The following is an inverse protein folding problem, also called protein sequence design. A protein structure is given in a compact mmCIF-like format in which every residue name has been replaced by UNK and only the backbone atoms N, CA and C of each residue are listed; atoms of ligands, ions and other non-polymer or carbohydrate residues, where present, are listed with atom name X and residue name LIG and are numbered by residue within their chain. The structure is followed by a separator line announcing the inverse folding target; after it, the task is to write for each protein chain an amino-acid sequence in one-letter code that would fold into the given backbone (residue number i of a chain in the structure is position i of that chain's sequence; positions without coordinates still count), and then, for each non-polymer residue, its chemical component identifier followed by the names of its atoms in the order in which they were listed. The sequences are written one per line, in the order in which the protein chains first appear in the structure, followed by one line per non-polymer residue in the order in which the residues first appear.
data_IF_364867618273
#
_entry.id   IF_364867618273
#
_cell.length_a   1.000
_cell.length_b   1.000
_cell.length_c   1.000
_cell.angle_alpha   90.00
_cell.angle_beta   90.00
_cell.angle_gamma   90.00
#
_symmetry.space_group_name_H-M   'P 1'
#
loop_
_entity.id
_entity.type
_entity.pdbx_description
1 polymer ?
#
# COMPACT_ATOMS: atom_id res chain seq x y z
N UNK A 1 -4.06 -8.10 -13.61
CA UNK A 1 -5.52 -8.45 -13.04
C UNK A 1 -5.47 -9.99 -13.51
N UNK A 2 -5.62 -10.70 -12.44
CA UNK A 2 -5.99 -12.13 -12.15
C UNK A 2 -7.38 -13.17 -12.68
N UNK A 3 -7.53 -13.26 -13.53
CA UNK A 3 -8.35 -13.90 -14.43
C UNK A 3 -8.81 -15.20 -13.78
N UNK A 4 -10.05 -15.53 -13.03
CA UNK A 4 -10.60 -16.74 -12.79
C UNK A 4 -11.12 -17.47 -14.01
N UNK A 5 -11.25 -18.49 -13.95
CA UNK A 5 -12.14 -19.44 -15.40
C UNK A 5 -13.10 -19.69 -14.53
N UNK A 6 -14.50 -20.25 -14.97
CA UNK A 6 -15.62 -20.33 -14.46
C UNK A 6 -15.50 -21.94 -14.03
N UNK A 7 -15.76 -22.33 -13.07
CA UNK A 7 -15.84 -23.90 -12.78
C UNK A 7 -17.06 -24.56 -14.06
N UNK A 8 -17.69 -24.14 -13.81
CA UNK A 8 -18.87 -24.73 -14.49
C UNK A 8 -18.86 -24.53 -15.86
N UNK A 9 -18.40 -23.60 -17.01
CA UNK A 9 -18.49 -23.34 -18.40
C UNK A 9 -16.73 -22.91 -19.02
N UNK A 10 -15.70 -22.93 -18.23
CA UNK A 10 -14.18 -22.55 -18.11
C UNK A 10 -14.10 -21.34 -19.01
N UNK A 11 -15.13 -20.69 -19.25
CA UNK A 11 -15.21 -19.34 -19.80
C UNK A 11 -14.34 -18.02 -18.64
N UNK A 12 -13.53 -16.84 -19.18
CA UNK A 12 -12.77 -15.91 -18.39
C UNK A 12 -13.91 -15.00 -17.40
N UNK A 13 -13.95 -15.23 -16.00
CA UNK A 13 -15.00 -14.36 -15.17
C UNK A 13 -13.61 -12.87 -15.20
N UNK A 14 -14.46 -11.68 -15.75
CA UNK A 14 -14.21 -10.68 -15.27
C UNK A 14 -15.02 -10.86 -13.26
N UNK A 15 -13.68 -11.24 -12.54
CA UNK A 15 -14.15 -11.05 -10.98
C UNK A 15 -13.88 -9.38 -10.73
N UNK A 16 -14.52 -7.83 -11.10
CA UNK A 16 -14.43 -7.12 -10.97
C UNK A 16 -15.13 -6.50 -9.46
N UNK A 17 -14.80 -5.88 -8.32
CA UNK A 17 -15.22 -5.57 -7.18
C UNK A 17 -16.91 -5.03 -7.20
N UNK A 18 -17.61 -6.02 -7.77
CA UNK A 18 -18.99 -5.94 -7.94
C UNK A 18 -19.65 -5.47 -6.67
N UNK A 19 -20.35 -4.03 -6.36
CA UNK A 19 -20.99 -3.30 -5.42
C UNK A 19 -21.86 -4.11 -4.62
N UNK A 20 -22.20 -4.47 -3.64
CA UNK A 20 -23.28 -5.17 -3.22
C UNK A 20 -24.83 -4.54 -3.72
N UNK A 21 -25.53 -5.75 -4.17
CA UNK A 21 -26.33 -5.47 -4.33
C UNK A 21 -27.87 -5.90 -3.54
N UNK A 22 -28.60 -4.89 -3.03
CA UNK A 22 -28.97 -4.76 -2.10
C UNK A 22 -30.25 -5.45 -2.31
N UNK A 23 -30.91 -6.39 -3.19
CA UNK A 23 -31.96 -7.01 -3.45
C UNK A 23 -31.43 -8.27 -3.29
N UNK A 24 -30.30 -8.29 -4.16
CA UNK A 24 -29.70 -9.74 -4.01
C UNK A 24 -29.43 -10.44 -2.34
N UNK A 25 -28.72 -9.18 -1.51
CA UNK A 25 -28.55 -9.55 0.29
C UNK A 25 -29.73 -9.73 0.65
N UNK A 26 -30.81 -9.14 0.74
CA UNK A 26 -31.64 -9.33 1.34
C UNK A 26 -32.59 -10.57 0.98
N UNK A 27 -32.63 -11.32 -0.07
CA UNK A 27 -33.02 -12.57 -1.07
C UNK A 27 -32.13 -13.79 -0.02
N UNK A 28 -30.85 -13.49 0.03
CA UNK A 28 -30.04 -14.03 0.85
C UNK A 28 -30.04 -14.65 2.02
N UNK A 29 -30.71 -13.28 2.98
CA UNK A 29 -30.58 -13.22 4.22
C UNK A 29 -32.03 -13.65 4.47
N UNK A 30 -32.66 -13.81 3.51
CA UNK A 30 -33.65 -14.44 4.03
C UNK A 30 -34.21 -15.60 4.02
N UNK A 31 -33.68 -16.13 2.66
CA UNK A 31 -33.64 -17.68 2.51
C UNK A 31 -32.65 -18.10 3.28
N UNK A 32 -31.42 -17.96 3.54
CA UNK A 32 -30.37 -18.87 4.33
C UNK A 32 -29.85 -18.05 5.42
N UNK A 33 -30.75 -17.12 6.55
CA UNK A 33 -30.74 -16.91 7.62
C UNK A 33 -29.06 -17.27 8.59
N UNK A 34 -29.20 -18.39 8.73
CA UNK A 34 -27.88 -19.43 9.71
C UNK A 34 -26.56 -19.82 8.70
N UNK A 35 -26.93 -19.33 7.77
CA UNK A 35 -25.33 -19.96 6.70
C UNK A 35 -24.93 -17.96 6.90
N UNK A 36 -26.11 -16.80 6.66
CA UNK A 36 -25.54 -15.91 6.88
C UNK A 36 -24.75 -15.34 7.91
N UNK A 37 -25.48 -15.62 9.12
CA UNK A 37 -24.93 -15.23 10.87
C UNK A 37 -23.67 -16.43 10.37
N UNK A 38 -23.62 -17.27 10.17
CA UNK A 38 -22.10 -18.20 10.44
C UNK A 38 -21.26 -17.40 9.60
N UNK A 39 -21.34 -16.77 8.54
CA UNK A 39 -20.25 -16.29 7.07
C UNK A 39 -20.32 -14.95 7.99
N UNK A 40 -20.99 -14.37 8.89
CA UNK A 40 -20.92 -13.21 9.67
C UNK A 40 -19.75 -12.47 10.50
N UNK A 41 -20.41 -14.19 11.37
CA UNK A 41 -19.48 -14.27 12.80
C UNK A 41 -17.77 -14.51 12.35
N UNK A 42 -17.06 -15.61 10.82
CA UNK A 42 -15.67 -15.37 10.77
C UNK A 42 -15.31 -14.60 10.01
N UNK A 43 -16.46 -13.55 9.43
CA UNK A 43 -15.81 -12.22 8.60
C UNK A 43 -15.25 -11.32 9.71
N UNK A 44 -16.53 -11.13 10.60
CA UNK A 44 -16.07 -10.50 12.08
C UNK A 44 -14.88 -10.54 12.36
N UNK A 45 -14.77 -11.81 13.29
CA UNK A 45 -13.56 -12.14 13.62
C UNK A 45 -12.27 -12.11 13.05
N UNK A 46 -12.43 -12.51 11.86
CA UNK A 46 -10.81 -12.08 10.89
C UNK A 46 -10.46 -10.61 10.62
N UNK A 47 -11.74 -10.17 10.42
CA UNK A 47 -11.79 -8.24 10.75
C UNK A 47 -10.85 -8.19 11.97
N UNK A 48 -11.05 -8.62 13.21
CA UNK A 48 -10.46 -7.87 14.16
C UNK A 48 -9.44 -8.53 14.58
N UNK A 49 -8.98 -9.79 14.01
CA UNK A 49 -7.60 -10.57 13.91
C UNK A 49 -6.71 -9.21 13.12
N UNK A 50 -6.99 -9.09 11.95
CA UNK A 50 -6.49 -8.27 11.37
C UNK A 50 -6.66 -6.40 11.96
N UNK A 51 -7.34 -6.30 12.61
CA UNK A 51 -7.46 -5.04 13.25
C UNK A 51 -6.39 -5.12 14.41
N UNK A 52 -6.22 -6.38 15.03
CA UNK A 52 -5.20 -6.53 16.14
C UNK A 52 -4.00 -7.02 14.98
N UNK A 53 -3.52 -7.48 14.36
CA UNK A 53 -2.47 -7.55 13.47
C UNK A 53 -2.10 -6.25 13.06
N UNK A 54 -2.79 -5.38 12.81
CA UNK A 54 -2.59 -3.70 11.94
C UNK A 54 -2.23 -2.99 13.89
N UNK A 55 -2.74 -2.88 14.57
CA UNK A 55 -2.46 -2.83 16.04
C UNK A 55 -0.81 -3.19 16.26
N UNK A 56 -0.80 -4.12 16.32
CA UNK A 56 0.87 -4.65 16.73
C UNK A 56 1.94 -4.31 15.68
N UNK A 57 1.43 -3.95 14.21
CA UNK A 57 2.14 -3.47 13.43
C UNK A 57 1.87 -1.69 13.60
N UNK A 58 1.54 -1.22 14.58
CA UNK A 58 1.00 0.77 14.88
C UNK A 58 2.31 1.04 15.63
N UNK A 59 3.35 -0.44 15.84
CA UNK A 59 4.62 0.24 16.29
C UNK A 59 5.94 0.65 15.28
N UNK A 60 5.43 0.49 13.91
CA UNK A 60 5.63 0.80 12.83
C UNK A 60 5.40 1.97 12.55
N UNK A 61 6.13 3.42 12.61
CA UNK A 61 5.98 4.18 12.14
C UNK A 61 5.42 4.40 11.06
N UNK A 62 4.58 4.74 10.65
CA UNK A 62 4.27 5.51 8.94
C UNK A 62 5.23 6.03 8.26
N UNK A 63 5.81 4.96 7.51
CA UNK A 63 7.06 5.02 6.21
C UNK A 63 6.45 5.53 5.20
N UNK A 64 6.85 6.64 4.88
CA UNK A 64 5.95 7.56 3.98
C UNK A 64 6.74 6.30 2.64
N UNK A 65 5.82 6.61 1.59
CA UNK A 65 6.10 5.70 0.13
C UNK A 65 6.43 7.14 -0.57
N UNK A 66 7.60 6.61 -1.37
CA UNK A 66 8.24 7.39 -2.37
C UNK A 66 7.83 6.56 -4.00
N UNK A 67 6.93 6.61 -5.02
CA UNK A 67 7.09 6.30 -6.56
C UNK A 67 7.99 7.15 -7.20
N UNK A 68 8.70 5.94 -7.49
CA UNK A 68 9.66 6.36 -8.69
C UNK A 68 9.73 5.35 -9.68
N UNK A 69 9.73 6.32 -11.26
CA UNK A 69 9.90 5.03 -12.64
C UNK A 69 11.32 4.43 -12.74
N UNK A 70 11.98 4.52 -11.50
CA UNK A 70 13.77 3.99 -11.46
C UNK A 70 13.81 2.65 -10.50
N UNK A 71 14.86 2.54 -10.79
CA UNK A 71 15.17 0.96 -9.44
C UNK A 71 16.61 1.70 -8.71
N UNK A 72 16.10 1.43 -7.23
CA UNK A 72 16.94 1.32 -6.25
C UNK A 72 17.67 -0.04 -6.11
N UNK A 73 19.36 -0.09 -6.15
CA UNK A 73 19.24 -1.70 -5.86
C UNK A 73 19.71 -1.16 -4.44
N UNK A 74 19.41 -2.85 -3.77
CA UNK A 74 19.93 -2.86 -2.14
C UNK A 74 21.66 -2.46 -2.01
N UNK A 75 22.12 -1.73 -1.04
CA UNK A 75 23.12 -1.57 -0.65
C UNK A 75 23.63 -0.15 -1.34
N UNK A 76 23.02 0.37 -2.37
CA UNK A 76 23.48 1.58 -3.30
C UNK A 76 23.12 2.66 -2.49
N UNK A 77 24.20 3.56 -3.13
CA UNK A 77 23.99 5.01 -2.93
C UNK A 77 23.50 5.59 -4.12
N UNK A 78 22.32 6.48 -3.95
CA UNK A 78 21.62 7.16 -5.13
C UNK A 78 21.62 8.56 -4.80
N UNK A 79 21.39 9.94 -5.72
CA UNK A 79 20.86 10.78 -6.01
C UNK A 79 19.45 11.04 -6.09
N UNK A 80 18.37 11.82 -5.30
CA UNK A 80 17.52 11.79 -6.15
C UNK A 80 17.00 13.52 -5.98
N UNK A 81 16.39 13.81 -6.90
CA UNK A 81 16.13 15.01 -7.36
C UNK A 81 14.39 15.76 -6.98
N UNK A 82 14.01 15.73 -6.35
CA UNK A 82 12.75 16.14 -5.41
C UNK A 82 12.47 18.14 -6.21
N UNK A 83 11.21 17.94 -7.05
CA UNK A 83 11.03 18.87 -7.60
C UNK A 83 9.32 18.66 -7.20
N UNK A 84 8.41 18.01 -7.20
CA UNK A 84 7.08 17.98 -6.98
C UNK A 84 6.76 18.36 -5.96
N UNK A 85 5.56 19.14 -5.45
CA UNK A 85 5.54 19.67 -3.78
C UNK A 85 5.43 19.02 -2.98
N UNK A 86 4.53 18.04 -3.58
CA UNK A 86 3.74 16.76 -2.22
C UNK A 86 5.43 16.03 -1.58
N UNK A 87 6.17 15.66 -2.76
CA UNK A 87 7.28 15.24 -2.08
C UNK A 87 8.46 15.58 -1.29
N UNK A 88 8.86 17.06 -1.59
CA UNK A 88 9.33 18.15 -1.05
C UNK A 88 8.52 18.06 1.37
N UNK A 89 7.27 18.53 1.12
CA UNK A 89 6.65 17.95 2.21
C UNK A 89 6.67 16.59 3.00
N UNK A 90 6.53 15.55 1.68
CA UNK A 90 7.30 14.04 2.43
C UNK A 90 8.47 13.88 3.07
N UNK A 91 9.27 14.76 2.36
CA UNK A 91 11.08 14.67 2.32
C UNK A 91 10.79 15.43 3.96
N UNK A 92 10.53 16.78 4.08
CA UNK A 92 10.42 17.47 5.43
C UNK A 92 9.97 16.73 6.86
N UNK A 93 8.96 15.73 6.34
CA UNK A 93 8.37 15.03 7.36
C UNK A 93 9.56 13.90 7.67
N UNK A 94 10.28 13.56 6.47
CA UNK A 94 10.66 12.43 6.80
C UNK A 94 12.34 12.46 7.49
N UNK A 95 13.12 13.82 7.12
CA UNK A 95 13.84 14.86 8.05
C UNK A 95 13.79 14.85 9.42
N UNK A 96 12.51 15.14 9.89
CA UNK A 96 12.21 15.34 10.80
C UNK A 96 12.15 13.98 11.98
N UNK A 97 12.33 12.74 11.53
CA UNK A 97 12.06 11.39 11.90
C UNK A 97 13.39 10.93 11.78
N UNK A 98 13.25 9.60 11.47
CA UNK A 98 14.65 8.66 11.22
C UNK A 98 15.03 8.62 9.74
N UNK A 99 14.65 9.76 9.06
CA UNK A 99 15.24 9.58 7.80
C UNK A 99 14.99 8.89 6.83
N UNK A 100 14.53 7.84 7.01
CA UNK A 100 14.11 6.93 6.21
C UNK A 100 12.47 6.83 5.39
N UNK A 101 12.90 6.21 4.43
CA UNK A 101 11.22 6.05 3.65
C UNK A 101 11.30 5.14 2.65
N UNK A 102 10.08 4.15 2.29
CA UNK A 102 10.11 3.35 1.33
C UNK A 102 10.50 4.16 -0.66
N UNK A 103 11.06 3.53 -1.47
CA UNK A 103 10.84 3.70 -2.51
C UNK A 103 10.26 2.23 -3.27
N UNK A 104 9.44 2.76 -4.09
CA UNK A 104 8.17 1.41 -4.85
C UNK A 104 8.41 2.17 -6.58
N UNK A 105 8.48 1.08 -7.43
CA UNK A 105 8.16 1.81 -8.85
C UNK A 105 7.02 1.74 -8.99
N UNK A 106 5.47 1.09 -8.55
CA UNK A 106 4.55 1.53 -9.22
C UNK A 106 3.58 1.11 -7.77
N UNK A 107 2.43 1.63 -8.12
CA UNK A 107 1.42 1.50 -6.81
C UNK A 107 0.83 0.07 -6.57
N UNK A 108 0.95 -0.58 -7.90
CA UNK A 108 0.66 -2.25 -7.67
C UNK A 108 1.58 -2.83 -7.36
N UNK A 109 2.47 -2.79 -6.89
CA UNK A 109 3.61 -3.04 -6.27
C UNK A 109 3.85 -3.32 -4.64
N UNK A 110 3.73 -4.76 -4.41
CA UNK A 110 4.13 -4.75 -3.06
C UNK A 110 4.97 -4.87 -2.20
N UNK A 111 6.50 -4.72 -3.10
CA UNK A 111 7.09 -5.14 -2.96
C UNK A 111 8.10 -3.76 -2.88
N UNK A 112 9.15 -2.72 -1.66
CA UNK A 112 9.62 -1.73 -1.93
C UNK A 112 11.39 -2.06 -1.38
N UNK A 113 11.81 -0.68 -1.53
CA UNK A 113 13.34 -0.81 -0.70
C UNK A 113 13.38 0.68 0.17
N UNK A 114 13.33 0.31 1.38
CA UNK A 114 13.89 0.53 2.49
C UNK A 114 15.10 1.57 2.10
N UNK A 115 14.81 3.25 2.24
CA UNK A 115 16.15 4.10 1.59
C UNK A 115 16.30 4.76 3.02
N UNK A 116 17.48 5.58 3.23
CA UNK A 116 17.78 6.32 4.37
C UNK A 116 18.92 7.58 3.66
N UNK A 117 17.83 8.86 4.10
CA UNK A 117 18.33 10.32 3.53
C UNK A 117 20.27 10.04 4.46
N UNK A 118 21.00 10.39 3.81
CA UNK A 118 22.73 10.48 4.12
C UNK A 118 22.62 11.76 3.86
N UNK A 119 22.49 12.70 2.79
CA UNK A 119 22.87 13.88 2.70
C UNK A 119 21.44 14.55 2.34
N UNK A 120 21.01 15.99 2.45
CA UNK A 120 20.07 16.69 1.81
C UNK A 120 20.67 18.47 1.37
N UNK A 121 20.48 18.64 0.40
CA UNK A 121 20.77 19.97 -0.16
C UNK A 121 19.34 20.60 -0.71
N UNK A 122 19.36 21.74 -0.13
CA UNK A 122 18.61 22.93 -1.21
C UNK A 122 19.01 23.45 -2.43
N UNK A 123 18.37 23.68 -3.24
CA UNK A 123 19.01 24.28 -4.28
C UNK A 123 18.68 25.29 -4.84
N UNK A 124 18.47 26.41 -5.54
CA UNK A 124 18.14 27.64 -6.20
C UNK A 124 16.66 26.94 -7.16
N UNK A 125 15.53 27.45 -6.71
CA UNK A 125 14.33 27.59 -7.64
C UNK A 125 13.33 26.15 -6.99
N UNK A 126 13.35 26.17 -5.64
CA UNK A 126 12.87 25.48 -4.67
C UNK A 126 13.14 23.54 -5.19
N UNK A 127 14.04 23.66 -6.01
CA UNK A 127 14.72 22.27 -6.37
C UNK A 127 15.37 21.47 -5.06
N UNK A 128 15.34 20.56 -4.77
CA UNK A 128 15.99 19.81 -3.59
C UNK A 128 17.03 18.27 -4.11
N UNK A 129 18.14 18.16 -3.64
CA UNK A 129 18.99 17.35 -4.29
C UNK A 129 19.00 16.73 -2.67
N UNK A 130 18.42 14.82 -2.51
CA UNK A 130 19.05 14.70 -1.68
C UNK A 130 19.99 12.93 -2.03
N UNK A 131 20.53 12.76 -1.25
CA UNK A 131 21.28 11.41 -1.47
C UNK A 131 20.67 10.38 -0.40
N UNK A 132 20.65 9.28 -0.90
CA UNK A 132 19.81 8.29 0.08
C UNK A 132 20.73 6.68 -0.55
N UNK A 133 21.01 6.21 0.98
CA UNK A 133 21.23 4.72 0.40
C UNK A 133 20.46 3.83 0.81
N UNK A 134 19.74 3.01 0.22
CA UNK A 134 19.65 1.53 0.15
C UNK A 134 19.81 0.60 1.56
N UNK A 135 19.28 0.16 2.17
CA UNK A 135 19.50 -0.68 3.59
C UNK A 135 19.05 -2.41 2.85
#
# INVERSE_FOLDING_TARGET
EDFKKCPLCSEHCFMNDAKVNIALRNVIEKSFPKRVKKRQYYHDKRVKELEEELKEKDNFSEIPVFFIMGHVTPGSNDFLRIFEPRYHDMINLVLQRDRKFVIIRKRAEKLGYLVKIEEYRRVMDNRTIIKIKSL
#
